data_IF_457661367854
#
_entry.id   IF_457661367854
#
_cell.length_a   1.000
_cell.length_b   1.000
_cell.length_c   1.000
_cell.angle_alpha   90.00
_cell.angle_beta   90.00
_cell.angle_gamma   90.00
#
_symmetry.space_group_name_H-M   'P 1'
#
loop_
_entity.id
_entity.type
_entity.pdbx_description
1 polymer ?
#
# COMPACT_ATOMS: atom_id res chain seq x y z
N UNK A 1 -16.59 -4.92 8.99
CA UNK A 1 -16.04 -4.43 8.02
C UNK A 1 -14.54 -3.49 9.16
N UNK A 2 -14.90 -2.92 10.26
CA UNK A 2 -14.65 -1.71 10.93
C UNK A 2 -13.52 -2.72 11.97
N UNK A 3 -14.14 -4.13 12.80
CA UNK A 3 -13.04 -4.71 13.42
C UNK A 3 -11.55 -5.53 12.52
N UNK A 4 -11.84 -5.51 11.51
CA UNK A 4 -10.66 -6.37 10.23
C UNK A 4 -9.90 -5.01 10.25
N UNK A 5 -10.19 -4.00 10.30
CA UNK A 5 -9.59 -2.94 9.63
C UNK A 5 -8.50 -1.81 11.04
N UNK A 6 -9.11 -2.31 11.88
CA UNK A 6 -8.31 -2.30 13.07
C UNK A 6 -7.32 -3.03 13.42
N UNK A 7 -7.40 -4.35 13.22
CA UNK A 7 -6.66 -4.95 13.19
C UNK A 7 -5.03 -4.78 12.44
N UNK A 8 -6.10 -4.87 10.94
CA UNK A 8 -5.10 -3.71 10.39
C UNK A 8 -4.10 -3.59 10.40
N UNK A 9 -4.48 -2.09 10.99
CA UNK A 9 -4.00 -1.20 11.72
C UNK A 9 -2.99 -1.45 12.55
N UNK A 10 -3.38 -2.08 13.50
CA UNK A 10 -2.85 -2.73 14.77
C UNK A 10 -1.31 -3.15 13.90
N UNK A 11 -1.70 -3.91 13.29
CA UNK A 11 -0.28 -4.69 12.01
C UNK A 11 0.35 -4.09 11.63
N UNK A 12 -0.63 -2.92 10.68
CA UNK A 12 0.61 -1.91 9.87
C UNK A 12 1.67 -1.16 10.59
N UNK A 13 1.55 -0.41 12.31
CA UNK A 13 2.34 0.21 12.77
C UNK A 13 3.31 -1.47 13.80
N UNK A 14 3.42 -2.04 12.96
CA UNK A 14 4.15 -2.74 13.46
C UNK A 14 5.83 -3.26 12.48
N UNK A 15 7.00 -4.01 12.83
CA UNK A 15 7.84 -4.05 11.97
C UNK A 15 7.46 -4.89 11.08
N UNK A 16 6.59 -5.73 11.14
CA UNK A 16 6.30 -6.87 9.98
C UNK A 16 5.19 -6.29 9.13
N UNK A 17 4.52 -5.03 9.26
CA UNK A 17 3.51 -4.91 8.82
C UNK A 17 2.14 -5.98 8.61
N UNK A 18 1.12 -5.32 7.40
CA UNK A 18 0.12 -6.31 7.70
C UNK A 18 0.20 -7.83 7.36
N UNK A 19 -0.68 -8.37 7.36
CA UNK A 19 -0.70 -9.75 6.26
C UNK A 19 -1.05 -9.41 5.51
N UNK A 20 -0.76 -10.55 4.59
CA UNK A 20 -1.22 -9.86 2.79
C UNK A 20 -2.57 -10.13 2.38
N UNK A 21 -3.12 -9.02 1.87
CA UNK A 21 -4.77 -8.65 1.54
C UNK A 21 -4.42 -8.58 -0.06
N UNK A 22 -5.32 -8.75 -0.35
CA UNK A 22 -5.99 -8.45 -1.89
C UNK A 22 -6.02 -7.10 -2.36
N UNK A 23 -5.79 -7.28 -3.71
CA UNK A 23 -6.18 -5.52 -4.52
C UNK A 23 -7.79 -4.82 -3.47
N UNK A 24 -8.46 -5.58 -3.90
CA UNK A 24 -9.97 -4.95 -3.16
C UNK A 24 -9.73 -4.57 -1.48
N UNK A 25 -9.28 -5.95 -0.71
CA UNK A 25 -9.04 -4.88 0.54
C UNK A 25 -8.09 -4.23 0.63
N UNK A 26 -7.33 -4.19 -0.14
CA UNK A 26 -6.38 -3.26 0.21
C UNK A 26 -6.62 -1.50 -0.31
N UNK A 27 -7.92 -1.62 -1.37
CA UNK A 27 -8.15 -0.54 -1.64
C UNK A 27 -9.37 0.51 -0.30
N UNK A 28 -9.99 -0.68 -0.03
CA UNK A 28 -10.98 -0.13 1.08
C UNK A 28 -9.54 0.08 2.35
N UNK A 29 -8.68 -0.46 3.07
CA UNK A 29 -8.09 -0.53 4.03
C UNK A 29 -7.29 1.02 3.66
N UNK A 30 -6.75 1.26 2.60
CA UNK A 30 -6.35 2.94 2.55
C UNK A 30 -7.03 3.72 2.89
N UNK A 31 -8.24 3.64 1.80
CA UNK A 31 -9.56 4.92 2.17
C UNK A 31 -10.04 4.48 4.02
N UNK A 32 -9.75 3.40 4.30
CA UNK A 32 -9.77 3.63 6.07
C UNK A 32 -9.02 4.10 6.64
N UNK A 33 -7.42 3.88 6.51
CA UNK A 33 -6.19 4.26 6.98
C UNK A 33 -6.28 5.76 6.80
N UNK A 34 -6.85 6.25 5.57
CA UNK A 34 -6.61 7.75 5.04
C UNK A 34 -7.55 8.82 6.80
N UNK A 35 -8.95 8.23 6.49
CA UNK A 35 -9.94 8.91 7.33
C UNK A 35 -9.47 8.47 9.33
N UNK A 36 -8.58 7.94 9.15
CA UNK A 36 -7.94 7.82 10.26
C UNK A 36 -6.77 8.52 10.62
N UNK A 37 -5.52 8.85 9.87
CA UNK A 37 -5.01 10.13 9.61
C UNK A 37 -3.93 9.31 9.05
N UNK A 38 -4.10 8.18 9.27
CA UNK A 38 -2.40 6.95 9.05
C UNK A 38 -1.98 7.81 7.23
N UNK A 39 -0.63 7.73 7.40
CA UNK A 39 -0.13 7.43 5.54
C UNK A 39 0.46 6.03 5.86
N UNK A 40 0.16 4.91 4.55
CA UNK A 40 1.29 4.04 3.91
C UNK A 40 2.82 4.35 3.62
N UNK A 41 3.77 4.07 4.77
CA UNK A 41 5.02 4.07 4.76
C UNK A 41 5.84 3.52 4.01
N UNK A 42 5.12 2.45 4.01
CA UNK A 42 5.52 1.31 2.76
C UNK A 42 4.47 0.26 2.18
N UNK A 43 4.34 -0.46 1.22
CA UNK A 43 3.86 -1.25 0.90
C UNK A 43 4.89 -2.05 -0.30
N UNK A 44 4.51 -3.39 -0.05
CA UNK A 44 4.93 -4.84 -0.82
C UNK A 44 4.05 -5.04 -1.41
N UNK A 45 4.44 -6.07 -2.87
CA UNK A 45 3.36 -6.40 -3.66
C UNK A 45 4.28 -7.90 -3.82
N UNK A 46 3.69 -9.15 -3.92
CA UNK A 46 3.60 -10.01 -4.07
C UNK A 46 2.43 -10.81 -5.30
N UNK A 47 2.74 -11.55 -6.00
CA UNK A 47 2.44 -12.42 -7.26
C UNK A 47 1.30 -13.37 -6.76
N UNK A 48 -0.33 -12.87 -6.91
CA UNK A 48 -1.18 -13.34 -6.11
C UNK A 48 -1.18 -14.77 -6.99
N UNK A 49 -2.06 -15.98 -6.60
CA UNK A 49 -2.43 -17.05 -7.35
C UNK A 49 -2.90 -17.22 -8.61
N UNK A 50 -2.66 -17.61 -9.85
CA UNK A 50 -2.97 -16.75 -11.27
C UNK A 50 -2.04 -16.14 -12.04
N UNK A 51 -1.39 -15.53 -10.97
CA UNK A 51 -0.50 -14.09 -11.48
C UNK A 51 0.45 -14.04 -12.01
N UNK A 52 0.86 -13.42 -13.48
CA UNK A 52 1.87 -13.90 -14.16
C UNK A 52 2.75 -13.27 -14.19
N UNK A 53 2.63 -11.79 -14.19
CA UNK A 53 3.26 -10.38 -14.09
C UNK A 53 4.45 -10.70 -12.80
N UNK A 54 5.53 -10.50 -12.76
CA UNK A 54 6.86 -10.34 -11.70
C UNK A 54 6.43 -9.14 -10.95
N UNK A 55 6.08 -9.05 -9.81
CA UNK A 55 6.77 -8.28 -9.17
C UNK A 55 7.70 -7.53 -9.10
N UNK A 56 7.91 -5.87 -9.05
CA UNK A 56 9.23 -4.87 -9.42
C UNK A 56 8.67 -4.08 -8.22
N UNK A 57 9.74 -2.95 -7.87
CA UNK A 57 9.75 -2.07 -7.04
C UNK A 57 8.93 -1.32 -7.55
N UNK A 58 8.39 -0.63 -8.95
CA UNK A 58 7.62 -0.24 -9.19
C UNK A 58 5.94 -0.08 -9.20
N UNK A 59 5.86 -1.22 -8.12
CA UNK A 59 5.06 -1.60 -8.13
C UNK A 59 4.04 -1.07 -6.37
N UNK A 60 5.22 -0.95 -5.71
CA UNK A 60 5.38 -0.35 -4.43
C UNK A 60 5.68 0.61 -3.73
N UNK A 61 5.44 0.57 -2.65
CA UNK A 61 5.65 1.86 -2.05
C UNK A 61 6.82 1.80 -1.43
N UNK A 62 8.05 2.65 -1.73
CA UNK A 62 9.18 2.65 -0.72
C UNK A 62 9.59 3.35 0.24
N UNK A 63 10.71 3.63 1.34
CA UNK A 63 10.39 4.41 1.92
C UNK A 63 12.15 5.18 1.48
N UNK A 64 12.24 4.92 0.33
CA UNK A 64 13.55 5.77 -0.31
C UNK A 64 13.46 6.29 -1.97
N UNK A 65 13.39 7.67 -1.73
CA UNK A 65 13.70 8.26 -3.18
C UNK A 65 14.27 6.96 -4.31
N UNK A 66 12.87 7.35 -5.21
CA UNK A 66 13.96 6.64 -6.50
C UNK A 66 14.14 7.40 -7.40
N UNK A 67 15.12 7.34 -8.77
CA UNK A 67 15.36 8.38 -9.46
C UNK A 67 13.75 9.05 -10.53
N UNK A 68 14.09 10.13 -10.46
CA UNK A 68 12.52 10.78 -11.56
C UNK A 68 11.50 10.72 -10.27
N UNK A 69 11.58 9.96 -9.45
CA UNK A 69 10.33 9.97 -8.21
C UNK A 69 10.40 10.45 -6.81
N UNK A 70 10.96 11.88 -6.54
CA UNK A 70 12.20 12.01 -5.46
C UNK A 70 10.78 12.71 -4.09
N UNK A 71 9.21 12.71 -4.26
CA UNK A 71 9.05 12.45 -2.98
C UNK A 71 7.84 11.83 -3.12
N UNK A 72 8.17 10.55 -3.84
CA UNK A 72 6.83 9.45 -3.21
C UNK A 72 6.85 8.88 -2.04
N UNK A 73 8.23 8.83 -1.36
CA UNK A 73 8.38 8.58 0.47
C UNK A 73 8.29 9.17 1.13
N UNK A 74 7.78 10.90 1.05
CA UNK A 74 7.46 11.67 1.92
C UNK A 74 5.51 11.37 1.62
N UNK A 75 5.12 10.79 0.86
CA UNK A 75 3.63 11.05 0.72
C UNK A 75 2.81 10.65 2.11
N UNK A 76 3.50 9.56 2.81
CA UNK A 76 2.80 8.97 4.42
C UNK A 76 2.74 9.73 5.11
N UNK A 77 3.61 11.50 4.46
CA UNK A 77 2.94 12.76 5.82
C UNK A 77 1.69 13.33 5.46
N UNK A 78 1.00 12.87 4.39
CA UNK A 78 -0.53 13.37 4.40
C UNK A 78 -1.18 12.13 4.18
N UNK A 79 -2.20 11.80 4.83
CA UNK A 79 -2.90 10.52 4.89
C UNK A 79 -3.74 10.61 3.48
N UNK A 80 -3.90 12.09 3.16
CA UNK A 80 -5.25 11.67 1.52
C UNK A 80 -3.75 11.90 0.34
N UNK A 81 -2.85 12.68 0.40
CA UNK A 81 -1.49 12.23 -0.65
C UNK A 81 -1.19 11.34 -0.84
N UNK A 82 -0.74 9.94 0.53
CA UNK A 82 -0.53 8.44 0.60
C UNK A 82 -1.79 8.20 0.03
N UNK A 83 -3.22 8.14 0.34
CA UNK A 83 -4.11 7.36 -0.18
C UNK A 83 -4.07 7.54 -1.97
N UNK A 84 -4.03 8.97 -2.23
CA UNK A 84 -4.08 8.80 -3.46
C UNK A 84 -2.66 7.95 -4.73
N UNK A 85 -1.54 8.23 -3.83
CA UNK A 85 -0.39 7.57 -4.48
C UNK A 85 -0.75 5.48 -4.34
N UNK A 86 -0.96 5.23 -3.19
CA UNK A 86 -1.78 3.89 -3.28
C UNK A 86 -2.36 3.21 -4.40
N UNK A 87 -3.20 4.07 -4.25
CA UNK A 87 -4.30 4.09 -5.85
C UNK A 87 -3.61 3.65 -7.22
N UNK A 88 -3.08 5.07 -7.35
CA UNK A 88 -2.07 4.83 -8.56
C UNK A 88 -0.92 3.57 -9.10
N UNK A 89 -0.43 3.46 -7.79
CA UNK A 89 0.84 2.16 -7.40
C UNK A 89 -0.51 0.80 -8.12
N UNK A 90 -1.60 0.94 -7.28
CA UNK A 90 -2.60 -0.51 -7.97
C UNK A 90 -2.72 -0.18 -9.41
N UNK A 91 -3.18 0.76 -9.81
CA UNK A 91 -3.94 1.04 -11.65
C UNK A 91 -2.70 0.36 -12.26
N UNK A 92 -1.23 1.01 -11.79
CA UNK A 92 -0.35 0.58 -13.12
C UNK A 92 -0.03 -0.68 -13.07
N UNK A 93 -0.07 -1.63 -11.63
CA UNK A 93 -0.20 -2.96 -11.68
C UNK A 93 -1.65 -3.38 -12.06
N UNK A 94 -2.77 -3.46 -12.22
CA UNK A 94 -4.02 -3.51 -13.14
C UNK A 94 -3.66 -2.90 -15.05
N UNK A 95 -3.02 -2.20 -15.32
CA UNK A 95 -2.79 -1.58 -16.32
C UNK A 95 -1.70 -2.95 -17.09
N UNK A 96 -0.67 -3.03 -15.95
CA UNK A 96 0.26 -4.15 -16.91
C UNK A 96 -0.39 -5.63 -16.79
N UNK A 97 -1.72 -5.97 -16.48
CA UNK A 97 -2.56 -7.07 -16.19
C UNK A 97 -1.75 -7.90 -14.92
N UNK A 98 -1.12 -7.35 -14.11
CA UNK A 98 -0.60 -7.43 -12.92
C UNK A 98 -1.57 -8.17 -12.02
N UNK A 99 -1.65 -9.13 -11.09
CA UNK A 99 -2.56 -9.88 -10.03
C UNK A 99 -1.68 -10.02 -8.79
N UNK A 100 -2.00 -9.08 -7.83
CA UNK A 100 -1.00 -8.67 -6.70
C UNK A 100 -1.55 -9.09 -5.34
N UNK A 101 -1.27 -9.78 -4.46
CA UNK A 101 -1.47 -9.78 -3.17
C UNK A 101 -0.38 -8.44 -2.54
N UNK A 102 -1.05 -7.67 -1.52
CA UNK A 102 -0.40 -6.68 -0.92
C UNK A 102 0.36 -6.98 0.53
N UNK A 103 1.16 -6.02 0.86
CA UNK A 103 1.34 -6.21 2.56
C UNK A 103 1.61 -4.66 2.61
N UNK A 104 1.55 -3.92 3.74
CA UNK A 104 1.44 -2.58 4.04
C UNK A 104 1.77 -2.31 5.91
N UNK A 105 2.55 -1.37 5.96
CA UNK A 105 2.95 -0.77 6.65
C UNK A 105 2.53 0.75 6.54
N UNK A 106 2.35 1.45 7.85
CA UNK A 106 1.37 2.88 8.29
C UNK A 106 1.67 3.91 9.25
N UNK A 107 1.83 4.72 9.00
CA UNK A 107 2.31 5.67 10.18
C UNK A 107 1.16 6.94 10.55
N UNK A 108 1.45 7.28 11.71
CA UNK A 108 0.43 8.67 11.85
C UNK A 108 1.21 9.82 11.95
N UNK A 109 1.48 10.62 10.96
CA UNK A 109 2.26 11.91 10.96
C UNK A 109 1.98 13.10 11.91
#
# INVERSE_FOLDING_TARGET
MNARFETLIAQAQTGAGTEWISEAELLEFNEYLAARGFGVSRMEVARAEGGTVAPNHGYGVTPQPFRGDDEHWMHHFDPVRSAAYVRRQVQYAREDGALFDYKVWAEQP
#
